data_IF_224664073383
#
_entry.id   IF_224664073383
#
_cell.length_a   1.000
_cell.length_b   1.000
_cell.length_c   1.000
_cell.angle_alpha   90.00
_cell.angle_beta   90.00
_cell.angle_gamma   90.00
#
_symmetry.space_group_name_H-M   'P 1'
#
loop_
_entity.id
_entity.type
_entity.pdbx_description
1 polymer ?
#
# COMPACT_ATOMS: atom_id res chain seq x y z
N UNK A 1 -10.09 -6.28 -24.61
CA UNK A 1 -8.86 -6.58 -24.02
C UNK A 1 -7.89 -6.03 -25.09
N UNK A 2 -6.56 -5.79 -24.16
CA UNK A 2 -5.88 -5.56 -25.02
C UNK A 2 -4.52 -6.48 -25.40
N UNK A 3 -4.33 -6.89 -26.39
CA UNK A 3 -4.11 -8.09 -26.67
C UNK A 3 -2.17 -7.77 -26.11
N UNK A 4 -1.74 -7.58 -25.42
CA UNK A 4 -0.41 -7.62 -24.99
C UNK A 4 -0.47 -8.74 -23.69
N UNK A 5 1.16 -9.46 -24.39
CA UNK A 5 1.16 -10.34 -23.39
C UNK A 5 2.93 -9.95 -22.93
N UNK A 6 3.22 -10.78 -21.66
CA UNK A 6 4.36 -10.44 -20.73
C UNK A 6 4.82 -11.58 -20.32
N UNK A 7 6.24 -11.79 -20.42
CA UNK A 7 6.73 -12.55 -19.42
C UNK A 7 7.11 -12.18 -18.12
N UNK A 8 6.83 -12.19 -16.50
CA UNK A 8 6.90 -12.43 -15.71
C UNK A 8 7.01 -13.04 -14.63
N UNK A 9 8.33 -13.54 -14.44
CA UNK A 9 8.46 -14.53 -13.23
C UNK A 9 8.70 -16.11 -14.26
N UNK A 10 8.89 -15.89 -15.49
CA UNK A 10 8.65 -17.03 -15.94
C UNK A 10 6.88 -17.38 -16.46
N UNK A 11 5.99 -16.81 -16.03
CA UNK A 11 4.87 -16.57 -16.11
C UNK A 11 4.20 -15.66 -17.60
N UNK A 12 3.33 -16.12 -18.46
CA UNK A 12 2.96 -15.85 -19.30
C UNK A 12 1.70 -14.76 -18.47
N UNK A 13 1.83 -13.51 -18.77
CA UNK A 13 1.09 -12.28 -18.23
C UNK A 13 0.03 -11.38 -19.23
N UNK A 14 -0.98 -11.37 -18.84
CA UNK A 14 -2.07 -10.18 -19.66
C UNK A 14 -1.84 -8.79 -18.83
N UNK A 15 -2.40 -7.94 -20.12
CA UNK A 15 -2.51 -6.50 -19.48
C UNK A 15 -3.94 -6.61 -19.02
N UNK A 16 -4.11 -6.01 -17.72
CA UNK A 16 -5.39 -5.04 -17.59
C UNK A 16 -5.09 -3.34 -17.35
N UNK A 17 -5.72 -2.94 -17.39
CA UNK A 17 -5.92 -1.06 -17.16
C UNK A 17 -6.61 -1.01 -16.22
N UNK A 18 -7.05 -0.33 -15.22
CA UNK A 18 -8.32 0.31 -14.12
C UNK A 18 -7.83 1.50 -14.08
N UNK A 19 -8.81 2.13 -13.77
CA UNK A 19 -9.05 3.48 -12.94
C UNK A 19 -9.38 3.44 -11.57
N UNK A 20 -8.41 3.67 -10.54
CA UNK A 20 -8.39 3.53 -8.93
C UNK A 20 -7.80 4.58 -8.30
N UNK A 21 -8.96 5.37 -7.53
CA UNK A 21 -8.16 6.31 -6.40
C UNK A 21 -7.62 7.56 -7.12
N UNK A 22 -8.54 7.77 -8.29
CA UNK A 22 -7.71 8.72 -9.08
C UNK A 22 -6.38 8.79 -10.13
N UNK A 23 -6.10 7.52 -10.05
CA UNK A 23 -4.87 6.93 -10.98
C UNK A 23 -5.24 5.83 -12.22
N UNK A 24 -4.61 6.04 -12.72
CA UNK A 24 -4.88 4.94 -14.30
C UNK A 24 -3.55 3.86 -13.72
N UNK A 25 -4.03 2.56 -13.51
CA UNK A 25 -2.82 1.54 -13.73
C UNK A 25 -3.12 0.73 -14.68
N UNK A 26 -1.66 0.57 -14.91
CA UNK A 26 -1.61 -1.08 -15.71
C UNK A 26 -0.83 -1.78 -14.79
N UNK A 27 -1.39 -3.22 -15.07
CA UNK A 27 -1.04 -4.14 -14.35
C UNK A 27 -1.17 -5.70 -15.37
N UNK A 28 -0.52 -6.49 -14.87
CA UNK A 28 0.01 -7.53 -15.53
C UNK A 28 -0.05 -8.76 -14.67
N UNK A 29 -1.24 -9.76 -14.99
CA UNK A 29 -1.77 -10.87 -14.24
C UNK A 29 -1.65 -12.16 -14.98
N UNK A 30 -1.47 -13.40 -13.99
CA UNK A 30 -0.54 -14.41 -14.76
C UNK A 30 -1.75 -15.17 -14.54
N UNK A 31 -2.86 -15.65 -15.23
CA UNK A 31 -4.18 -16.68 -15.55
C UNK A 31 -3.73 -18.20 -14.99
N UNK A 32 -2.14 -18.52 -14.91
CA UNK A 32 -1.82 -19.73 -14.43
C UNK A 32 -1.83 -19.80 -13.50
N UNK A 33 -1.58 -19.26 -12.58
CA UNK A 33 -2.02 -18.53 -11.01
C UNK A 33 -3.32 -17.87 -10.91
N UNK A 34 -4.65 -18.86 -10.28
CA UNK A 34 -5.91 -18.59 -10.60
C UNK A 34 -6.32 -17.93 -8.96
N UNK A 35 -5.51 -17.00 -8.63
CA UNK A 35 -5.45 -16.60 -7.38
C UNK A 35 -6.01 -15.22 -7.24
N UNK A 36 -6.95 -14.52 -7.50
CA UNK A 36 -7.23 -13.07 -7.64
C UNK A 36 -7.06 -12.13 -6.57
N UNK A 37 -5.69 -11.75 -6.55
CA UNK A 37 -5.44 -11.02 -5.58
C UNK A 37 -3.78 -10.46 -6.37
N UNK A 38 -3.61 -8.73 -5.90
CA UNK A 38 -2.29 -8.68 -6.07
C UNK A 38 -1.51 -7.63 -5.29
N UNK A 39 -0.76 -6.67 -5.06
CA UNK A 39 0.09 -5.85 -4.40
C UNK A 39 -1.12 -4.79 -4.31
N UNK A 40 -0.74 -4.20 -2.52
CA UNK A 40 -1.78 -3.27 -2.05
C UNK A 40 -3.10 -3.37 -2.28
N UNK A 41 -3.87 -3.13 -2.50
CA UNK A 41 -5.46 -3.06 -2.84
C UNK A 41 -5.98 -3.25 -4.34
N UNK A 42 -4.85 -3.77 -5.07
CA UNK A 42 -5.21 -3.65 -6.69
C UNK A 42 -4.98 -5.72 -6.65
N UNK A 43 -7.04 -5.66 -7.24
CA UNK A 43 -6.76 -7.17 -7.31
C UNK A 43 -8.25 -7.42 -8.02
N UNK A 44 -9.34 -8.68 -7.60
CA UNK A 44 -10.21 -8.71 -8.44
C UNK A 44 -10.26 -9.80 -9.91
N UNK A 45 -8.87 -9.61 -10.81
CA UNK A 45 -8.73 -10.12 -11.60
C UNK A 45 -8.69 -11.88 -11.81
N UNK A 46 -8.86 -12.81 -13.21
CA UNK A 46 -9.11 -14.22 -12.71
C UNK A 46 -7.75 -14.84 -12.60
N UNK A 47 -6.57 -14.00 -12.01
CA UNK A 47 -5.19 -14.92 -12.45
C UNK A 47 -4.59 -13.32 -11.15
N UNK A 48 -3.73 -14.30 -10.51
CA UNK A 48 -2.01 -13.28 -9.31
C UNK A 48 -1.59 -11.88 -10.45
N UNK A 49 -1.46 -11.09 -9.54
CA UNK A 49 -0.90 -9.63 -10.48
C UNK A 49 0.72 -9.63 -9.82
N UNK A 50 1.16 -9.81 -11.08
CA UNK A 50 2.74 -9.73 -10.83
C UNK A 50 3.32 -8.79 -10.73
N UNK A 51 2.55 -7.92 -12.02
CA UNK A 51 3.01 -6.65 -11.71
C UNK A 51 1.79 -5.41 -12.25
N UNK A 52 1.99 -4.00 -11.18
CA UNK A 52 1.55 -3.24 -11.32
C UNK A 52 2.17 -1.81 -11.36
N UNK A 53 1.48 -1.05 -12.36
CA UNK A 53 2.07 0.53 -11.74
C UNK A 53 0.89 1.68 -12.36
N UNK A 54 1.56 2.86 -11.45
CA UNK A 54 0.71 3.83 -11.89
C UNK A 54 0.81 4.60 -13.32
N UNK A 55 0.14 5.57 -13.84
CA UNK A 55 0.42 6.05 -15.28
C UNK A 55 2.04 6.88 -15.34
N UNK A 56 1.98 7.69 -13.95
CA UNK A 56 2.76 8.67 -13.33
C UNK A 56 4.36 7.52 -12.83
N UNK A 57 4.52 6.01 -12.84
CA UNK A 57 5.44 5.47 -12.34
C UNK A 57 6.11 6.31 -10.79
N UNK A 58 5.26 6.24 -9.99
CA UNK A 58 5.34 7.01 -9.05
C UNK A 58 4.92 5.64 -7.53
N UNK A 59 4.12 4.66 -8.39
CA UNK A 59 4.39 3.49 -7.70
C UNK A 59 4.16 2.42 -8.66
N UNK A 60 5.52 1.49 -7.95
CA UNK A 60 5.58 0.57 -9.23
C UNK A 60 5.70 -0.87 -8.46
N UNK A 61 5.25 -2.03 -8.49
CA UNK A 61 5.26 -3.33 -7.88
C UNK A 61 5.66 -4.10 -9.15
N UNK A 62 6.72 -4.57 -8.51
CA UNK A 62 7.28 -6.26 -9.54
C UNK A 62 7.30 -7.02 -8.58
N UNK A 63 6.54 -7.98 -8.79
CA UNK A 63 6.96 -9.16 -7.92
C UNK A 63 8.42 -10.21 -8.53
N UNK A 64 9.79 -10.28 -7.61
CA UNK A 64 10.43 -11.16 -7.01
C UNK A 64 10.83 -12.51 -7.12
N UNK A 65 9.86 -12.81 -6.45
CA UNK A 65 9.85 -14.26 -6.42
C UNK A 65 8.53 -14.71 -5.79
N UNK A 66 8.32 -16.18 -6.62
CA UNK A 66 7.42 -16.81 -5.76
C UNK A 66 7.94 -18.10 -4.75
N UNK A 67 7.64 -18.72 -3.90
CA UNK A 67 7.72 -19.17 -3.04
C UNK A 67 6.55 -19.98 -2.57
N UNK A 68 6.32 -21.77 -2.78
CA UNK A 68 5.50 -22.54 -2.26
C UNK A 68 5.81 -22.69 -0.72
N UNK A 69 5.54 -21.49 0.11
CA UNK A 69 5.57 -21.80 1.79
C UNK A 69 4.52 -23.37 1.97
N UNK A 70 5.03 -24.23 3.06
CA UNK A 70 4.24 -25.23 3.54
C UNK A 70 2.93 -24.73 4.74
N UNK A 71 2.04 -25.59 4.73
CA UNK A 71 1.16 -24.65 5.75
C UNK A 71 1.56 -24.50 6.66
N UNK A 72 1.92 -23.46 6.85
CA UNK A 72 2.49 -22.20 7.97
C UNK A 72 1.57 -21.59 8.23
N UNK A 73 0.62 -21.37 9.03
CA UNK A 73 -0.41 -19.94 9.06
C UNK A 73 0.53 -18.49 8.87
N UNK A 74 0.05 -18.16 7.70
CA UNK A 74 -0.18 -16.83 7.80
C UNK A 74 -0.54 -15.82 8.93
N UNK A 75 0.95 -14.85 9.68
CA UNK A 75 -0.02 -15.00 10.77
C UNK A 75 -0.33 -13.36 10.85
N UNK A 76 -1.44 -12.54 10.24
CA UNK A 76 -1.11 -10.87 9.77
C UNK A 76 -1.02 -10.60 11.10
N UNK A 77 -1.96 -10.99 12.32
CA UNK A 77 -2.06 -10.45 13.55
C UNK A 77 -0.14 -10.44 14.06
N UNK A 78 -0.17 -8.75 14.15
CA UNK A 78 1.26 -8.57 15.42
C UNK A 78 0.35 -8.84 16.74
N UNK A 79 0.86 -9.91 17.52
CA UNK A 79 0.34 -9.85 18.27
C UNK A 79 0.79 -7.98 19.71
N UNK A 80 -0.53 -7.39 19.59
CA UNK A 80 -0.39 -6.34 19.90
C UNK A 80 0.56 -6.17 21.22
N UNK A 81 1.89 -6.01 21.19
CA UNK A 81 3.01 -6.07 22.70
C UNK A 81 3.06 -4.74 23.77
N UNK A 82 1.53 -3.97 23.47
CA UNK A 82 1.65 -2.84 24.11
C UNK A 82 0.09 -2.47 24.67
N UNK A 83 0.16 -1.32 26.00
CA UNK A 83 -1.25 -1.25 27.14
C UNK A 83 -1.38 0.19 25.99
N UNK A 84 -1.51 0.16 24.52
CA UNK A 84 -2.32 1.31 23.84
C UNK A 84 -3.77 0.93 24.04
N UNK A 85 -4.87 1.74 24.77
CA UNK A 85 -5.75 2.16 25.25
C UNK A 85 -6.44 2.37 23.22
N UNK A 86 -7.33 1.67 22.80
CA UNK A 86 -7.70 2.10 21.70
C UNK A 86 -9.19 2.88 21.32
N UNK A 87 -9.04 4.11 20.68
CA UNK A 87 -9.73 5.50 20.95
C UNK A 87 -10.85 4.97 19.75
N UNK A 88 -12.08 5.10 19.81
CA UNK A 88 -13.33 5.08 19.10
C UNK A 88 -13.73 6.32 18.21
N UNK A 89 -13.16 5.97 16.73
CA UNK A 89 -12.96 7.88 15.86
C UNK A 89 -13.57 6.77 14.72
N UNK A 90 -14.20 7.76 13.70
CA UNK A 90 -14.46 7.47 12.20
C UNK A 90 -13.21 7.84 11.31
N UNK A 91 -13.73 7.28 10.26
CA UNK A 91 -12.76 7.48 9.07
C UNK A 91 -12.15 8.47 8.68
N UNK A 92 -12.66 9.82 8.63
CA UNK A 92 -12.87 10.82 8.29
C UNK A 92 -12.04 11.47 9.38
N UNK A 93 -12.00 11.10 10.60
CA UNK A 93 -11.46 12.17 11.70
C UNK A 93 -9.98 10.54 11.49
N UNK A 94 -9.63 9.81 11.82
CA UNK A 94 -8.76 9.13 11.94
C UNK A 94 -7.69 9.75 10.55
N UNK A 95 -8.21 9.67 9.35
CA UNK A 95 -6.92 10.14 8.32
C UNK A 95 -6.57 11.21 8.73
N UNK A 96 -7.86 11.90 8.93
CA UNK A 96 -7.54 13.99 9.84
C UNK A 96 -6.02 13.53 10.59
N UNK A 97 -5.99 13.03 11.50
CA UNK A 97 -5.10 12.86 12.54
C UNK A 97 -4.07 12.33 11.80
N UNK A 98 -3.86 10.93 10.95
CA UNK A 98 -3.02 10.90 10.63
C UNK A 98 -1.66 11.68 9.58
N UNK A 99 -2.93 12.33 8.96
CA UNK A 99 -1.99 13.17 7.70
C UNK A 99 -1.89 14.32 8.95
N UNK A 100 -2.34 14.70 9.99
CA UNK A 100 -1.60 15.63 10.62
C UNK A 100 -0.10 14.99 11.18
N UNK A 101 -0.27 14.19 11.97
CA UNK A 101 0.89 13.53 12.26
C UNK A 101 2.13 12.98 11.59
N UNK A 102 1.55 12.42 10.00
CA UNK A 102 2.66 12.35 8.61
C UNK A 102 3.35 13.77 8.67
N UNK A 103 2.35 14.77 8.78
CA UNK A 103 2.81 16.56 8.85
C UNK A 103 3.58 17.00 9.51
N UNK A 104 3.10 16.39 10.91
CA UNK A 104 3.79 17.08 11.84
C UNK A 104 4.28 16.06 13.18
N UNK A 105 4.94 15.53 12.87
CA UNK A 105 4.99 14.21 13.71
C UNK A 105 5.98 14.57 14.68
N UNK A 106 6.96 15.56 14.96
CA UNK A 106 7.45 15.97 16.13
C UNK A 106 6.39 16.79 17.04
N UNK A 107 6.22 17.59 16.64
CA UNK A 107 4.88 18.48 17.56
C UNK A 107 4.14 17.27 18.20
N UNK A 108 3.65 16.36 17.75
CA UNK A 108 2.48 15.58 18.17
C UNK A 108 3.23 14.83 19.29
N UNK A 109 4.73 14.30 19.36
CA UNK A 109 5.88 13.53 19.93
C UNK A 109 5.66 14.44 20.96
N UNK A 110 6.33 15.69 21.05
CA UNK A 110 6.34 16.53 22.22
C UNK A 110 5.24 16.81 22.68
N UNK A 111 3.72 16.85 22.39
CA UNK A 111 2.88 17.28 22.92
C UNK A 111 2.23 15.86 24.57
N UNK A 112 2.69 14.40 23.08
CA UNK A 112 2.15 13.33 23.74
C UNK A 112 4.01 13.03 25.16
N UNK A 113 4.97 13.43 24.84
CA UNK A 113 5.73 13.19 25.61
C UNK A 113 6.83 13.87 26.29
N UNK A 114 6.48 15.35 26.33
CA UNK A 114 7.16 16.30 26.46
C UNK A 114 8.63 16.24 25.88
N UNK A 115 8.80 15.21 24.70
CA UNK A 115 10.40 15.04 24.23
C UNK A 115 10.31 15.82 22.82
N UNK A 116 11.30 16.92 22.68
CA UNK A 116 11.57 17.42 21.30
C UNK A 116 12.66 17.12 20.69
N UNK A 117 12.02 15.88 19.56
CA UNK A 117 12.74 14.99 19.08
C UNK A 117 14.14 15.99 17.60
N UNK A 118 13.18 17.33 17.60
CA UNK A 118 13.87 17.81 16.62
C UNK A 118 14.92 19.18 16.76
N UNK A 119 14.31 19.94 17.86
CA UNK A 119 15.17 20.99 18.50
C UNK A 119 14.58 22.60 17.44
N UNK A 120 15.85 22.97 17.08
CA UNK A 120 15.79 23.91 15.73
C UNK A 120 15.84 23.61 14.43
N UNK A 121 16.22 22.10 14.32
CA UNK A 121 15.80 21.56 13.01
C UNK A 121 14.35 22.06 12.51
N UNK A 122 14.10 22.38 10.77
CA UNK A 122 12.99 22.66 10.62
C UNK A 122 12.64 21.08 10.29
N UNK A 123 11.20 21.16 10.24
CA UNK A 123 10.61 19.77 9.91
C UNK A 123 10.32 19.40 8.77
N UNK A 124 11.07 18.28 8.67
CA UNK A 124 10.66 17.57 6.89
C UNK A 124 9.34 17.24 6.83
N UNK A 125 9.08 17.98 6.18
CA UNK A 125 7.18 18.29 5.70
C UNK A 125 7.29 16.83 4.44
N UNK A 126 7.21 15.55 4.80
CA UNK A 126 6.95 14.26 3.66
C UNK A 126 5.89 14.89 2.86
N UNK A 127 6.61 15.08 1.89
CA UNK A 127 5.30 15.41 0.68
C UNK A 127 4.65 13.52 0.17
N UNK A 128 4.20 13.28 0.84
CA UNK A 128 3.92 12.03 0.78
C UNK A 128 2.15 12.65 0.20
N UNK A 129 2.15 11.89 -1.22
CA UNK A 129 0.87 12.02 -1.96
C UNK A 129 0.05 11.14 -0.92
N UNK A 130 -0.99 11.56 -0.17
CA UNK A 130 -1.90 10.26 0.40
C UNK A 130 -3.39 9.98 -0.12
N UNK A 131 -2.52 9.05 -1.46
CA UNK A 131 -3.36 8.85 -1.95
C UNK A 131 -5.08 8.46 -1.98
N UNK A 132 -4.88 7.93 -0.63
CA UNK A 132 -6.29 7.72 -0.16
C UNK A 132 -7.25 9.13 -0.15
N UNK A 133 -7.29 9.54 -1.03
CA UNK A 133 -8.28 10.47 -1.24
C UNK A 133 -9.30 10.15 -2.30
N UNK A 134 -9.92 8.87 -1.50
CA UNK A 134 -11.59 9.04 -1.53
C UNK A 134 -12.42 10.14 -1.23
N UNK A 135 -12.81 10.82 -2.61
CA UNK A 135 -13.93 11.89 -2.58
C UNK A 135 -15.27 10.92 -2.35
#
# INVERSE_FOLDING_TARGET
MGDSTREVLGYTCQQATADFRGRRWTVWFATDIPISDGPWKIGGLPGLILEAYDEGKQHVFTAVGLERVKDELIIFNRPFRGNHRFEQTNRLDFLRMERRFLMDSNSFIQMETGIDLLGDEPNQVMRYDLLERDY
#
